data_IF_208493481146
#
_entry.id   IF_208493481146
#
_cell.length_a   1.000
_cell.length_b   1.000
_cell.length_c   1.000
_cell.angle_alpha   90.00
_cell.angle_beta   90.00
_cell.angle_gamma   90.00
#
_symmetry.space_group_name_H-M   'P 1'
#
loop_
_entity.id
_entity.type
_entity.pdbx_description
1 polymer ?
#
# COMPACT_ATOMS: atom_id res chain seq x y z
N UNK A 1 13.17 10.87 -13.36
CA UNK A 1 12.10 11.48 -13.80
C UNK A 1 11.52 11.45 -15.34
N UNK A 2 10.92 10.58 -15.57
CA UNK A 2 10.88 10.36 -17.57
C UNK A 2 9.76 11.61 -17.68
N UNK A 3 10.67 12.30 -18.67
CA UNK A 3 10.39 13.47 -19.59
C UNK A 3 10.39 14.69 -18.73
N UNK A 4 10.86 14.67 -17.78
CA UNK A 4 11.35 16.00 -17.33
C UNK A 4 12.79 15.70 -16.88
N UNK A 5 14.05 16.03 -17.68
CA UNK A 5 15.41 15.91 -17.94
C UNK A 5 15.98 17.97 -17.80
N UNK A 6 15.25 18.75 -18.32
CA UNK A 6 15.78 20.22 -18.28
C UNK A 6 14.58 20.82 -17.61
N UNK A 7 14.83 21.81 -17.18
CA UNK A 7 13.98 23.13 -16.41
C UNK A 7 13.55 23.92 -17.13
N UNK A 8 12.49 23.54 -18.13
CA UNK A 8 12.02 24.27 -19.42
C UNK A 8 10.93 25.10 -18.53
N UNK A 9 10.22 26.34 -19.68
CA UNK A 9 9.30 27.24 -19.34
C UNK A 9 7.90 26.84 -18.85
N UNK A 10 7.59 25.53 -20.14
CA UNK A 10 6.54 25.13 -20.07
C UNK A 10 6.44 23.80 -19.79
N UNK A 11 5.73 23.36 -18.72
CA UNK A 11 5.75 22.17 -17.73
C UNK A 11 4.28 21.40 -17.56
N UNK A 12 3.81 20.47 -18.42
CA UNK A 12 3.33 19.65 -18.51
C UNK A 12 3.84 18.23 -18.38
N UNK A 13 3.05 17.04 -17.45
CA UNK A 13 3.46 16.18 -17.42
C UNK A 13 4.44 15.36 -16.79
N UNK A 14 5.16 14.19 -16.99
CA UNK A 14 5.84 13.50 -16.26
C UNK A 14 5.62 12.13 -15.31
N UNK A 15 6.28 11.58 -15.66
CA UNK A 15 6.44 10.14 -14.97
C UNK A 15 7.76 10.36 -13.14
N UNK A 16 6.97 9.81 -12.35
CA UNK A 16 8.26 9.65 -11.19
C UNK A 16 7.84 7.84 -10.29
N UNK A 17 9.03 7.08 -10.61
CA UNK A 17 8.70 5.66 -9.77
C UNK A 17 9.49 6.34 -8.53
N UNK A 18 9.13 5.75 -7.64
CA UNK A 18 9.62 6.19 -5.96
C UNK A 18 9.61 5.17 -5.45
N UNK A 19 10.79 4.46 -4.67
CA UNK A 19 10.63 3.05 -3.99
C UNK A 19 11.42 3.13 -3.04
N UNK A 20 11.24 2.48 -1.63
CA UNK A 20 12.23 2.56 -0.26
C UNK A 20 13.59 1.99 -1.05
N UNK A 21 14.74 2.68 0.00
CA UNK A 21 15.79 2.18 -0.07
C UNK A 21 16.62 0.99 0.03
N UNK A 22 15.45 0.69 0.64
CA UNK A 22 15.90 -1.08 1.15
C UNK A 22 15.38 -1.94 -0.39
N UNK A 23 14.68 -1.28 -1.24
CA UNK A 23 14.55 -1.61 -2.48
C UNK A 23 15.20 -1.71 -3.50
N UNK A 24 16.20 -1.04 -3.49
CA UNK A 24 16.96 0.13 -4.46
C UNK A 24 18.02 -1.57 -5.46
N UNK A 25 18.01 -2.20 -4.38
CA UNK A 25 18.73 -3.65 -5.68
C UNK A 25 18.13 -4.22 -6.05
N UNK A 26 16.90 -4.48 -5.96
CA UNK A 26 15.45 -5.07 -6.38
C UNK A 26 14.76 -3.86 -7.35
N UNK A 27 14.98 -3.10 -7.49
CA UNK A 27 14.21 -2.42 -9.03
C UNK A 27 14.87 -1.77 -9.97
N UNK A 28 14.86 -2.62 -10.66
CA UNK A 28 15.69 -1.54 -12.11
C UNK A 28 14.64 -0.88 -12.86
N UNK A 29 15.18 0.12 -13.61
CA UNK A 29 14.51 0.85 -14.54
C UNK A 29 14.68 0.42 -15.94
N UNK A 30 13.90 0.22 -17.00
CA UNK A 30 13.54 -0.16 -17.99
C UNK A 30 13.93 1.17 -19.14
N UNK A 31 14.74 1.37 -19.87
CA UNK A 31 15.12 2.52 -20.28
C UNK A 31 14.46 2.69 -21.88
N UNK A 32 13.33 3.41 -22.08
CA UNK A 32 12.56 3.20 -23.71
C UNK A 32 12.33 4.70 -23.96
N UNK A 33 11.86 4.78 -25.00
CA UNK A 33 12.02 6.07 -25.91
C UNK A 33 10.86 6.31 -25.94
N UNK A 34 9.72 5.68 -25.09
CA UNK A 34 8.43 6.06 -25.14
C UNK A 34 8.00 6.99 -23.84
N UNK A 35 6.82 8.01 -24.58
CA UNK A 35 7.05 9.03 -23.48
C UNK A 35 5.54 9.09 -22.53
N UNK A 36 5.21 7.62 -22.81
CA UNK A 36 3.55 7.37 -21.82
C UNK A 36 3.79 6.56 -21.06
N UNK A 37 4.65 5.53 -21.35
CA UNK A 37 4.84 4.69 -19.73
C UNK A 37 6.45 4.80 -19.30
N UNK A 38 6.52 4.55 -18.30
CA UNK A 38 8.37 4.16 -17.70
C UNK A 38 7.93 2.76 -17.11
N UNK A 39 8.76 1.86 -17.37
CA UNK A 39 8.99 0.56 -17.38
C UNK A 39 9.79 0.24 -15.86
N UNK A 40 9.57 -0.72 -15.20
CA UNK A 40 10.47 -1.31 -14.11
C UNK A 40 10.40 -2.50 -14.20
N UNK A 41 11.16 -2.94 -13.14
CA UNK A 41 11.26 -4.23 -13.16
C UNK A 41 11.39 -4.53 -11.65
N UNK A 42 10.65 -5.71 -10.82
CA UNK A 42 10.67 -5.75 -9.21
C UNK A 42 11.39 -7.23 -9.73
N UNK A 43 12.40 -7.40 -8.80
CA UNK A 43 13.54 -8.67 -9.05
C UNK A 43 12.56 -9.99 -8.36
N UNK A 44 12.31 -10.70 -9.25
CA UNK A 44 12.08 -12.27 -8.95
C UNK A 44 12.16 -13.05 -7.66
N UNK A 45 13.31 -12.50 -7.05
CA UNK A 45 13.89 -12.63 -5.57
C UNK A 45 12.82 -12.20 -4.37
N UNK A 46 12.51 -11.18 -4.68
CA UNK A 46 11.38 -10.34 -3.86
C UNK A 46 10.13 -11.03 -4.17
N UNK A 47 9.60 -11.96 -4.51
CA UNK A 47 7.95 -12.32 -5.03
C UNK A 47 8.21 -14.00 -5.12
N UNK A 48 9.84 -14.46 -5.18
CA UNK A 48 9.67 -15.81 -5.24
C UNK A 48 9.51 -16.54 -6.42
N UNK A 49 9.58 -15.52 -7.91
CA UNK A 49 9.06 -16.11 -9.57
C UNK A 49 10.13 -16.63 -9.84
N UNK A 50 9.79 -17.12 -10.79
CA UNK A 50 10.66 -17.93 -11.87
C UNK A 50 12.05 -16.83 -12.63
N UNK A 51 10.77 -15.21 -13.00
CA UNK A 51 11.21 -14.24 -13.52
C UNK A 51 10.61 -13.03 -12.93
N UNK A 52 11.45 -11.73 -13.29
CA UNK A 52 11.04 -10.42 -12.75
C UNK A 52 9.92 -10.36 -12.62
N UNK A 53 9.08 -9.55 -12.29
CA UNK A 53 7.75 -8.76 -12.63
C UNK A 53 8.28 -7.61 -13.18
N UNK A 54 7.34 -7.61 -14.62
CA UNK A 54 7.32 -5.58 -15.57
C UNK A 54 6.72 -5.17 -14.82
N UNK A 55 6.59 -4.33 -14.44
CA UNK A 55 5.65 -2.86 -14.30
C UNK A 55 5.61 -1.61 -15.45
N UNK A 56 5.02 -1.27 -15.49
CA UNK A 56 4.20 -0.01 -16.24
C UNK A 56 3.57 1.03 -15.55
N UNK A 57 4.58 2.17 -15.42
CA UNK A 57 3.64 3.46 -14.98
C UNK A 57 2.82 3.98 -16.31
N UNK A 58 2.27 4.37 -16.46
CA UNK A 58 1.11 4.65 -17.50
C UNK A 58 1.23 6.52 -17.05
N UNK A 59 1.36 7.16 -18.28
CA UNK A 59 0.85 8.48 -18.54
C UNK A 59 0.14 8.93 -19.76
N UNK A 60 -1.33 9.00 -20.02
CA UNK A 60 -1.59 9.35 -21.06
C UNK A 60 -2.53 10.76 -21.02
N UNK A 61 -1.84 11.83 -21.88
CA UNK A 61 -2.87 13.07 -21.79
C UNK A 61 -4.05 12.91 -22.25
N UNK A 62 -4.95 13.54 -21.93
CA UNK A 62 -6.55 13.58 -22.12
C UNK A 62 -6.67 13.45 -23.70
N UNK A 63 -7.44 12.90 -24.25
CA UNK A 63 -7.65 13.11 -25.95
C UNK A 63 -7.25 14.14 -26.62
N UNK A 64 -7.81 15.65 -26.00
CA UNK A 64 -8.08 16.74 -26.69
C UNK A 64 -6.85 17.86 -26.36
N UNK A 65 -5.79 16.75 -25.78
CA UNK A 65 -5.02 17.70 -25.55
C UNK A 65 -3.38 17.98 -26.31
N UNK A 66 -2.88 19.16 -26.46
CA UNK A 66 -1.74 19.55 -27.36
C UNK A 66 -0.80 18.33 -26.82
N UNK A 67 -0.87 18.00 -25.89
CA UNK A 67 0.26 17.24 -25.26
C UNK A 67 0.01 15.57 -25.74
N UNK A 68 -1.20 15.10 -26.47
CA UNK A 68 -1.39 13.65 -26.96
C UNK A 68 -0.67 13.66 -28.23
N UNK A 69 0.73 13.26 -28.67
CA UNK A 69 0.88 13.07 -29.65
C UNK A 69 1.31 11.92 -30.70
N UNK A 70 0.40 11.65 -31.71
CA UNK A 70 0.42 10.56 -32.32
C UNK A 70 -0.28 9.61 -31.93
N UNK A 71 -0.19 8.19 -31.53
CA UNK A 71 -1.57 7.23 -31.08
C UNK A 71 -0.29 6.57 -29.56
N UNK A 72 -0.49 6.87 -28.32
CA UNK A 72 -0.18 6.35 -27.25
C UNK A 72 -0.43 5.11 -27.33
N UNK A 73 -1.48 4.21 -27.36
CA UNK A 73 -1.93 3.19 -27.54
C UNK A 73 -0.98 2.06 -27.83
N UNK A 74 -1.30 2.41 -29.71
CA UNK A 74 -0.34 1.95 -30.36
C UNK A 74 1.69 1.33 -29.58
N UNK A 75 2.12 2.60 -29.44
CA UNK A 75 3.32 2.96 -28.93
C UNK A 75 3.64 2.12 -27.49
N UNK A 76 2.80 2.32 -26.55
CA UNK A 76 2.29 1.54 -25.52
C UNK A 76 2.30 -0.26 -25.88
N UNK A 77 1.75 -0.69 -26.74
CA UNK A 77 1.27 -1.76 -27.38
C UNK A 77 2.76 -2.36 -28.10
N UNK A 78 3.61 -1.86 -28.95
CA UNK A 78 4.67 -1.97 -29.36
C UNK A 78 5.82 -2.46 -28.40
N UNK A 79 5.82 -1.48 -27.33
CA UNK A 79 6.76 -1.90 -26.48
C UNK A 79 6.59 -2.76 -25.14
N UNK A 80 5.17 -3.04 -24.81
CA UNK A 80 4.40 -4.35 -24.19
C UNK A 80 4.74 -5.65 -24.93
N UNK A 81 4.48 -5.87 -26.20
CA UNK A 81 4.71 -6.89 -27.24
C UNK A 81 6.45 -7.44 -27.37
N UNK A 82 6.93 -6.44 -27.01
CA UNK A 82 8.43 -6.73 -27.24
C UNK A 82 8.62 -7.22 -25.72
N UNK A 83 8.50 -6.89 -24.85
CA UNK A 83 8.64 -7.96 -23.19
C UNK A 83 7.99 -8.69 -22.57
N UNK A 84 6.35 -9.13 -23.52
CA UNK A 84 5.76 -10.01 -23.15
C UNK A 84 6.35 -11.00 -23.13
N UNK A 85 7.28 -11.15 -24.54
CA UNK A 85 7.86 -12.58 -24.84
C UNK A 85 8.95 -13.41 -24.24
N UNK A 86 8.95 -12.30 -23.07
CA UNK A 86 10.57 -12.89 -21.72
C UNK A 86 9.58 -12.38 -20.47
N UNK A 87 8.28 -11.74 -20.22
CA UNK A 87 7.73 -11.61 -18.75
C UNK A 87 6.48 -12.27 -18.57
N UNK A 88 6.05 -12.84 -17.86
CA UNK A 88 4.65 -13.45 -17.96
C UNK A 88 3.80 -12.70 -16.87
N UNK A 89 4.55 -12.13 -15.73
CA UNK A 89 4.16 -11.17 -14.81
C UNK A 89 3.96 -9.98 -14.79
N UNK A 90 2.77 -9.47 -15.72
CA UNK A 90 2.82 -7.39 -16.46
C UNK A 90 1.96 -7.26 -15.17
N UNK A 91 2.50 -6.01 -15.00
CA UNK A 91 1.24 -5.29 -14.59
C UNK A 91 1.78 -3.63 -14.73
N UNK A 92 0.48 -2.91 -15.49
CA UNK A 92 0.20 -1.53 -16.12
C UNK A 92 -0.37 -0.76 -14.70
N UNK A 93 -0.10 0.63 -14.53
CA UNK A 93 -1.07 1.28 -13.60
C UNK A 93 -0.53 2.84 -14.04
N UNK A 94 -1.76 3.36 -14.17
CA UNK A 94 -1.61 4.90 -13.64
C UNK A 94 -2.58 5.52 -14.69
N UNK A 95 -2.68 7.14 -14.80
CA UNK A 95 -2.98 7.81 -15.70
C UNK A 95 -3.79 7.90 -17.07
N UNK A 96 -4.79 6.46 -17.94
CA UNK A 96 -4.63 6.34 -19.21
C UNK A 96 -5.89 7.25 -19.65
N UNK A 97 -6.51 8.33 -18.83
CA UNK A 97 -7.44 9.28 -19.79
C UNK A 97 -8.32 8.73 -20.45
N UNK A 98 -8.48 7.29 -20.11
CA UNK A 98 -9.57 6.65 -20.73
C UNK A 98 -11.00 5.82 -20.12
N UNK A 99 -11.76 5.80 -20.52
CA UNK A 99 -12.83 5.88 -19.87
C UNK A 99 -13.60 4.35 -20.50
N UNK A 100 -13.82 3.26 -19.62
CA UNK A 100 -13.79 2.15 -20.52
C UNK A 100 -15.80 1.93 -20.32
N UNK A 101 -16.47 2.47 -19.36
CA UNK A 101 -17.69 2.40 -18.73
C UNK A 101 -18.11 0.90 -17.87
N UNK A 102 -18.78 -0.45 -17.94
CA UNK A 102 -18.79 -1.59 -17.60
C UNK A 102 -18.07 -2.40 -18.93
N UNK A 103 -17.74 -1.99 -20.11
CA UNK A 103 -17.48 -3.15 -20.98
C UNK A 103 -16.27 -3.39 -20.62
N UNK A 104 -16.20 -5.07 -21.77
CA UNK A 104 -15.59 -6.39 -21.34
C UNK A 104 -14.38 -5.80 -21.57
N UNK A 105 -13.22 -5.99 -21.40
CA UNK A 105 -11.62 -6.03 -21.66
C UNK A 105 -10.99 -6.97 -22.27
N UNK A 106 -11.78 -8.39 -22.11
CA UNK A 106 -11.80 -9.75 -22.98
C UNK A 106 -13.16 -9.56 -23.94
N UNK A 107 -12.29 -10.92 -25.14
CA UNK A 107 -13.41 -11.42 -26.19
C UNK A 107 -14.14 -12.63 -25.18
N UNK A 108 -15.54 -12.78 -25.71
CA UNK A 108 -16.32 -13.46 -25.15
C UNK A 108 -16.50 -14.15 -26.27
N UNK A 109 -15.39 -15.65 -26.62
CA UNK A 109 -15.99 -16.64 -27.87
C UNK A 109 -16.93 -17.01 -27.61
N UNK A 110 -18.08 -16.57 -28.75
CA UNK A 110 -19.55 -17.62 -28.50
C UNK A 110 -19.53 -18.60 -29.68
N UNK A 111 -19.05 -19.84 -28.66
CA UNK A 111 -18.90 -21.02 -29.63
C UNK A 111 -20.31 -21.82 -30.37
N UNK A 112 -21.31 -21.39 -30.11
CA UNK A 112 -22.70 -21.91 -30.61
C UNK A 112 -22.57 -21.60 -32.16
N UNK A 113 -21.77 -20.43 -32.77
CA UNK A 113 -21.45 -20.47 -34.09
C UNK A 113 -20.20 -21.56 -35.33
N UNK A 114 -19.09 -22.24 -33.48
CA UNK A 114 -18.40 -23.39 -34.52
C UNK A 114 -18.88 -24.79 -33.45
N UNK A 115 -19.74 -25.03 -34.16
CA UNK A 115 -20.15 -26.47 -33.82
C UNK A 115 -19.39 -27.71 -34.39
N UNK A 116 -18.64 -27.86 -33.59
CA UNK A 116 -17.28 -29.08 -33.81
C UNK A 116 -15.91 -28.86 -32.76
N UNK A 117 -15.74 -27.82 -32.32
CA UNK A 117 -14.52 -27.52 -31.69
C UNK A 117 -14.34 -27.41 -30.36
N UNK A 118 -13.27 -28.09 -29.45
CA UNK A 118 -13.39 -27.97 -28.14
C UNK A 118 -13.64 -27.22 -27.83
N UNK A 119 -14.37 -26.51 -26.40
CA UNK A 119 -14.07 -25.50 -25.53
C UNK A 119 -12.77 -25.00 -25.21
N UNK A 120 -12.17 -24.43 -26.13
CA UNK A 120 -11.00 -23.40 -25.83
C UNK A 120 -11.31 -22.09 -25.51
N UNK A 121 -11.67 -21.92 -24.03
CA UNK A 121 -11.83 -21.14 -22.84
C UNK A 121 -10.44 -20.05 -23.30
N UNK A 122 -10.25 -18.83 -23.64
CA UNK A 122 -9.18 -18.21 -23.61
C UNK A 122 -8.55 -17.94 -22.18
N UNK A 123 -7.64 -18.79 -21.83
CA UNK A 123 -6.90 -18.68 -20.59
C UNK A 123 -6.63 -17.91 -19.69
N UNK A 124 -6.71 -16.92 -20.26
CA UNK A 124 -6.76 -15.44 -18.82
C UNK A 124 -8.32 -15.92 -18.09
N UNK A 125 -9.07 -15.52 -19.02
CA UNK A 125 -10.65 -15.85 -18.38
C UNK A 125 -10.83 -17.08 -17.35
N UNK A 126 -10.00 -18.31 -18.16
CA UNK A 126 -9.83 -19.46 -16.62
C UNK A 126 -9.36 -19.23 -15.95
N UNK A 127 -8.41 -18.31 -16.05
CA UNK A 127 -7.85 -17.69 -14.74
C UNK A 127 -8.60 -16.65 -13.42
N UNK A 128 -9.32 -16.31 -14.09
CA UNK A 128 -10.13 -15.23 -13.40
C UNK A 128 -11.31 -15.97 -12.95
N UNK A 129 -11.59 -17.38 -13.23
CA UNK A 129 -12.83 -18.10 -12.35
C UNK A 129 -12.30 -18.79 -11.92
N UNK A 130 -10.66 -19.48 -11.68
CA UNK A 130 -9.65 -19.76 -11.17
C UNK A 130 -9.43 -19.05 -9.68
N UNK A 131 -9.32 -18.32 -9.83
CA UNK A 131 -9.33 -17.20 -9.16
C UNK A 131 -10.91 -16.48 -7.79
N UNK A 132 -11.47 -17.27 -8.34
CA UNK A 132 -12.99 -16.13 -8.18
C UNK A 132 -13.02 -15.31 -8.10
N UNK A 133 -12.56 -14.51 -9.24
CA UNK A 133 -13.05 -13.51 -9.68
C UNK A 133 -14.10 -12.75 -10.95
N UNK A 134 -14.73 -12.16 -10.86
CA UNK A 134 -15.80 -11.66 -11.65
C UNK A 134 -15.41 -11.39 -12.93
N UNK A 135 -15.50 -11.76 -14.09
CA UNK A 135 -15.67 -12.38 -15.29
C UNK A 135 -15.69 -10.72 -15.94
N UNK A 136 -16.77 -10.40 -15.59
CA UNK A 136 -17.78 -8.46 -15.71
C UNK A 136 -17.43 -7.77 -14.93
N UNK A 137 -16.68 -7.08 -15.10
CA UNK A 137 -16.09 -5.83 -13.79
C UNK A 137 -17.59 -4.61 -14.16
N UNK A 138 -17.38 -3.84 -12.76
CA UNK A 138 -18.32 -2.66 -12.24
C UNK A 138 -17.61 -1.45 -12.50
N UNK A 139 -18.39 -0.16 -12.53
CA UNK A 139 -17.95 1.17 -12.86
C UNK A 139 -18.85 1.85 -12.20
N UNK A 140 -18.64 2.73 -11.52
CA UNK A 140 -18.94 4.11 -11.09
C UNK A 140 -19.09 4.91 -12.03
N UNK A 141 -18.26 4.91 -13.13
CA UNK A 141 -18.24 5.76 -14.35
C UNK A 141 -18.84 4.61 -15.73
N UNK A 142 -19.81 5.60 -16.42
CA UNK A 142 -20.52 4.97 -17.20
C UNK A 142 -20.45 5.60 -18.45
N UNK A 143 -19.56 6.68 -18.64
CA UNK A 143 -19.17 6.97 -19.80
C UNK A 143 -18.48 6.38 -20.53
N UNK A 144 -18.01 6.42 -21.72
CA UNK A 144 -16.81 5.94 -22.55
C UNK A 144 -16.68 7.28 -23.42
N UNK A 145 -15.42 6.67 -23.64
CA UNK A 145 -14.67 7.83 -24.95
C UNK A 145 -13.67 6.74 -26.14
N UNK A 146 -13.12 7.37 -26.68
CA UNK A 146 -11.90 6.78 -28.01
C UNK A 146 -11.13 6.01 -27.08
N UNK A 147 -10.82 6.62 -26.11
CA UNK A 147 -9.45 6.28 -25.62
C UNK A 147 -9.76 4.87 -24.78
N UNK A 148 -11.32 4.80 -24.01
CA UNK A 148 -11.87 4.07 -23.41
C UNK A 148 -11.99 2.84 -24.40
N UNK A 149 -11.48 2.64 -25.62
CA UNK A 149 -12.15 1.77 -26.57
C UNK A 149 -10.89 1.12 -27.28
N UNK A 150 -9.81 1.81 -27.21
CA UNK A 150 -8.58 1.85 -27.49
C UNK A 150 -7.84 1.09 -26.42
N UNK A 151 -8.30 1.12 -25.28
CA UNK A 151 -7.77 0.41 -23.98
C UNK A 151 -8.28 -0.88 -23.64
N UNK A 152 -9.70 -0.72 -24.34
CA UNK A 152 -10.06 -2.29 -24.05
C UNK A 152 -9.94 -3.53 -25.05
N UNK A 153 -9.36 -2.45 -26.45
CA UNK A 153 -8.99 -3.04 -27.56
C UNK A 153 -7.19 -3.80 -26.85
N UNK A 154 -6.51 -3.01 -26.30
CA UNK A 154 -5.23 -2.99 -26.47
C UNK A 154 -5.45 -4.47 -24.72
N UNK A 155 -6.19 -4.39 -24.13
CA UNK A 155 -6.19 -5.67 -23.36
C UNK A 155 -6.83 -6.91 -23.50
N UNK A 156 -7.89 -6.97 -24.91
CA UNK A 156 -8.57 -8.01 -25.49
C UNK A 156 -7.66 -8.97 -26.16
N UNK A 157 -6.34 -7.71 -26.86
CA UNK A 157 -5.34 -8.40 -28.24
C UNK A 157 -4.03 -9.22 -26.98
N UNK A 158 -3.76 -8.77 -25.82
CA UNK A 158 -2.81 -8.63 -25.02
C UNK A 158 -3.30 -9.95 -23.70
N UNK A 159 -4.12 -10.12 -23.72
CA UNK A 159 -4.58 -11.32 -23.04
C UNK A 159 -4.26 -9.61 -21.57
N UNK A 160 -4.68 -8.93 -21.06
CA UNK A 160 -4.88 -8.43 -19.59
C UNK A 160 -6.28 -7.67 -19.58
N UNK A 161 -6.19 -7.77 -18.03
CA UNK A 161 -7.30 -7.79 -17.18
C UNK A 161 -7.29 -6.71 -16.51
N UNK A 162 -8.37 -5.39 -16.19
CA UNK A 162 -8.59 -4.48 -15.78
C UNK A 162 -9.16 -4.62 -14.21
N UNK A 163 -8.46 -4.35 -13.37
CA UNK A 163 -8.73 -4.70 -11.60
C UNK A 163 -9.67 -3.37 -11.13
N UNK A 164 -9.71 -2.69 -11.57
CA UNK A 164 -10.70 -1.59 -11.03
C UNK A 164 -12.28 -2.36 -11.53
N UNK A 165 -12.98 -1.92 -10.11
CA UNK A 165 -14.47 -2.57 -10.22
C UNK A 165 -14.08 -4.40 -10.31
N UNK A 166 -13.43 -5.34 -10.25
CA UNK A 166 -13.06 -6.43 -10.28
C UNK A 166 -12.68 -7.71 -8.84
N UNK A 167 -11.65 -6.96 -8.40
CA UNK A 167 -11.05 -7.20 -7.41
C UNK A 167 -10.96 -6.52 -5.92
N UNK A 168 -10.89 -7.16 -4.53
CA UNK A 168 -10.18 -7.22 -3.86
C UNK A 168 -11.65 -6.04 -2.68
N UNK A 169 -11.37 -4.61 -2.62
CA UNK A 169 -11.99 -4.15 -1.63
C UNK A 169 -12.85 -3.42 -2.85
N UNK A 170 -12.58 -3.16 -4.20
CA UNK A 170 -12.79 -2.45 -5.33
C UNK A 170 -14.04 -3.51 -6.53
N UNK A 171 -14.16 -4.33 -5.51
CA UNK A 171 -15.30 -5.66 -6.50
C UNK A 171 -16.74 -5.60 -6.00
N UNK A 172 -17.37 -5.34 -7.72
CA UNK A 172 -18.34 -4.88 -7.56
C UNK A 172 -18.48 -3.28 -7.74
N UNK A 173 -17.88 -2.59 -7.35
CA UNK A 173 -18.09 -1.14 -7.29
C UNK A 173 -17.49 -0.35 -8.01
N UNK A 174 -16.37 -0.55 -8.74
CA UNK A 174 -15.78 0.12 -9.31
C UNK A 174 -15.53 1.66 -9.28
N UNK A 175 -15.17 2.07 -8.16
CA UNK A 175 -14.73 3.28 -7.14
C UNK A 175 -14.09 4.65 -8.37
N UNK A 176 -15.07 5.73 -8.58
CA UNK A 176 -14.03 6.59 -8.77
C UNK A 176 -13.15 6.57 -8.32
N UNK A 177 -11.89 7.50 -9.90
CA UNK A 177 -10.29 7.61 -9.41
C UNK A 177 -10.18 9.19 -9.79
N UNK A 178 -11.08 9.64 -10.30
CA UNK A 178 -11.06 11.32 -10.86
C UNK A 178 -11.68 11.86 -10.41
N UNK A 179 -12.39 13.25 -10.02
CA UNK A 179 -13.26 14.36 -9.45
C UNK A 179 -14.46 13.67 -9.22
N UNK A 180 -14.43 12.19 -8.81
CA UNK A 180 -15.75 11.60 -8.42
C UNK A 180 -16.71 11.81 -9.63
N UNK A 181 -16.01 11.67 -10.61
CA UNK A 181 -16.90 11.73 -11.73
C UNK A 181 -16.32 10.59 -12.89
N UNK A 182 -15.04 10.62 -12.76
CA UNK A 182 -14.48 9.09 -13.83
C UNK A 182 -14.00 8.63 -13.47
N UNK A 183 -13.87 6.86 -13.90
CA UNK A 183 -12.67 6.04 -14.06
C UNK A 183 -11.70 6.20 -14.95
N UNK A 184 -10.23 6.84 -14.76
CA UNK A 184 -9.41 6.93 -15.94
C UNK A 184 -7.92 6.21 -15.14
N UNK A 185 -7.55 6.08 -13.93
CA UNK A 185 -6.18 5.60 -13.70
C UNK A 185 -6.94 4.02 -13.25
N UNK A 186 -6.28 3.01 -14.22
CA UNK A 186 -6.66 1.85 -14.02
C UNK A 186 -5.19 1.19 -13.23
N UNK A 187 -5.46 0.16 -12.56
CA UNK A 187 -4.73 -1.48 -12.50
C UNK A 187 -4.44 -2.41 -13.28
N UNK A 188 -4.01 -2.60 -14.37
CA UNK A 188 -4.07 -3.69 -15.57
C UNK A 188 -3.31 -4.63 -15.71
N UNK A 189 -3.49 -6.13 -15.58
CA UNK A 189 -2.39 -7.21 -15.48
C UNK A 189 -2.66 -8.63 -15.69
N UNK A 190 -1.47 -9.26 -16.24
CA UNK A 190 -1.46 -10.30 -16.93
C UNK A 190 -2.21 -11.65 -15.68
N UNK A 191 -2.67 -12.67 -16.51
CA UNK A 191 -3.64 -13.61 -15.87
C UNK A 191 -2.63 -14.43 -14.52
N UNK A 192 -1.23 -14.23 -14.76
CA UNK A 192 -0.20 -14.96 -14.03
C UNK A 192 -0.23 -13.60 -12.84
N UNK A 193 0.09 -12.51 -13.05
CA UNK A 193 0.12 -11.17 -12.39
C UNK A 193 -1.01 -11.84 -11.15
N UNK A 194 -2.31 -11.54 -11.50
CA UNK A 194 -3.38 -11.80 -11.06
C UNK A 194 -3.47 -13.11 -9.71
N UNK A 195 -2.75 -13.82 -9.99
CA UNK A 195 -2.36 -14.77 -8.51
C UNK A 195 -1.63 -13.98 -7.40
N UNK A 196 -0.80 -13.23 -7.57
CA UNK A 196 -0.09 -12.41 -6.87
C UNK A 196 -0.50 -11.34 -5.69
N UNK A 197 -1.88 -10.65 -6.63
CA UNK A 197 -2.90 -9.67 -5.96
C UNK A 197 -3.22 -10.37 -4.49
N UNK A 198 -3.09 -9.98 -3.42
CA UNK A 198 -3.22 -9.76 -2.31
C UNK A 198 -4.32 -8.75 -1.70
N UNK A 199 -4.41 -7.43 -2.08
CA UNK A 199 -5.04 -6.79 -2.12
C UNK A 199 -5.24 -5.40 -3.20
N UNK A 200 -6.66 -4.77 -3.89
CA UNK A 200 -6.44 -3.57 -4.46
C UNK A 200 -7.54 -2.97 -4.39
N UNK A 201 -7.68 -1.49 -3.94
CA UNK A 201 -8.55 -0.40 -3.35
C UNK A 201 -8.00 1.13 -3.93
N UNK A 202 -9.20 1.46 -4.31
CA UNK A 202 -9.13 3.07 -4.51
C UNK A 202 -9.28 3.64 -3.14
N UNK A 203 -8.22 4.35 -3.12
CA UNK A 203 -7.73 5.21 -1.89
C UNK A 203 -8.85 6.63 -1.82
N UNK A 204 -9.08 6.89 -0.93
CA UNK A 204 -9.62 8.59 -0.65
C UNK A 204 -8.67 9.72 -0.87
N UNK A 205 -9.04 10.47 -1.66
CA UNK A 205 -8.55 11.90 -2.59
C UNK A 205 -8.01 12.29 -1.24
N UNK A 206 -6.68 12.65 -1.51
CA UNK A 206 -5.91 13.00 -0.63
C UNK A 206 -5.15 14.70 -1.41
N UNK A 207 -5.21 15.74 -0.71
CA UNK A 207 -5.08 16.95 -1.27
C UNK A 207 -3.60 17.05 -1.10
N UNK A 208 -2.82 16.34 -0.38
CA UNK A 208 -1.27 15.99 -0.21
C UNK A 208 -0.93 15.77 -1.87
N UNK A 209 -1.23 14.75 -2.39
CA UNK A 209 -0.81 14.28 -3.52
C UNK A 209 -1.58 14.45 -4.81
N UNK A 210 -2.72 14.65 -4.71
CA UNK A 210 -3.93 15.00 -6.10
C UNK A 210 -4.75 15.88 -5.68
N UNK A 211 -5.00 17.16 -6.09
CA UNK A 211 -5.92 18.13 -6.36
C UNK A 211 -7.52 17.26 -6.93
N UNK A 212 -7.51 16.37 -7.86
CA UNK A 212 -8.26 15.76 -8.68
C UNK A 212 -8.06 13.88 -8.93
N UNK A 213 -7.04 13.43 -8.38
CA UNK A 213 -7.29 12.13 -8.64
C UNK A 213 -7.39 11.62 -6.92
N UNK A 214 -7.77 10.41 -7.36
CA UNK A 214 -7.81 9.05 -6.10
C UNK A 214 -6.71 8.05 -6.26
N UNK A 215 -6.02 8.12 -5.34
CA UNK A 215 -4.84 7.20 -5.38
C UNK A 215 -5.30 5.71 -5.34
N UNK A 216 -4.84 4.56 -6.48
CA UNK A 216 -4.90 3.66 -6.22
C UNK A 216 -4.18 2.67 -5.32
N UNK A 217 -4.01 2.03 -4.79
CA UNK A 217 -3.54 1.19 -4.07
C UNK A 217 -3.84 -0.41 -4.39
N UNK A 218 -2.10 -1.04 -4.67
CA UNK A 218 -1.99 -2.40 -5.14
C UNK A 218 -1.24 -2.79 -4.00
N UNK A 219 -1.96 -4.64 -3.12
CA UNK A 219 -0.64 -5.14 -2.82
C UNK A 219 -0.56 -6.44 -3.22
N UNK A 220 0.74 -6.49 -3.20
CA UNK A 220 1.29 -7.99 -3.62
C UNK A 220 1.70 -9.21 -3.16
N UNK A 221 1.80 -10.24 -3.07
CA UNK A 221 2.52 -11.06 -2.46
C UNK A 221 3.76 -11.21 -2.59
N UNK A 222 4.47 -10.91 -1.45
CA UNK A 222 6.09 -10.87 -1.13
C UNK A 222 6.69 -11.84 -0.68
N UNK A 223 7.62 -12.15 -0.71
CA UNK A 223 8.70 -13.06 0.49
C UNK A 223 9.97 -12.62 1.13
N UNK A 224 9.00 -11.77 2.13
CA UNK A 224 10.23 -11.94 2.99
C UNK A 224 11.52 -12.82 3.32
N UNK A 225 12.64 -13.12 3.12
CA UNK A 225 13.54 -14.14 3.54
C UNK A 225 13.49 -13.81 4.97
N UNK A 226 13.17 -15.16 5.49
CA UNK A 226 13.52 -15.24 7.01
C UNK A 226 14.92 -15.00 6.77
N UNK A 227 15.72 -13.49 7.86
CA UNK A 227 16.68 -13.57 7.80
C UNK A 227 16.66 -14.38 8.75
N UNK A 228 17.53 -15.51 8.36
CA UNK A 228 18.47 -16.19 9.80
C UNK A 228 19.63 -15.12 10.30
N UNK A 229 19.24 -14.72 10.89
CA UNK A 229 19.99 -13.37 11.67
C UNK A 229 20.63 -14.67 12.55
N UNK A 230 21.76 -15.06 12.24
CA UNK A 230 22.98 -15.79 13.29
C UNK A 230 23.71 -14.24 13.10
N UNK A 231 22.91 -13.33 14.14
CA UNK A 231 23.86 -12.33 15.45
C UNK A 231 23.49 -12.42 16.51
N UNK A 232 24.31 -12.64 17.68
CA UNK A 232 24.79 -12.31 18.86
C UNK A 232 23.69 -11.02 19.42
N UNK A 233 22.95 -10.99 19.21
CA UNK A 233 22.44 -9.46 19.88
C UNK A 233 21.59 -9.76 21.01
N UNK A 234 21.61 -9.13 22.19
CA UNK A 234 21.31 -9.39 23.48
C UNK A 234 19.62 -9.18 22.88
N UNK A 235 19.02 -10.21 23.73
CA UNK A 235 17.60 -10.64 23.58
C UNK A 235 17.14 -8.93 23.20
N UNK A 236 16.32 -8.78 22.42
CA UNK A 236 15.16 -7.65 22.18
C UNK A 236 14.26 -7.23 24.00
N UNK A 237 14.40 -5.91 24.09
CA UNK A 237 13.22 -5.83 25.32
C UNK A 237 11.84 -5.92 25.47
N UNK A 238 11.18 -7.49 26.01
CA UNK A 238 9.57 -7.08 25.56
C UNK A 238 9.07 -6.27 26.90
N UNK A 239 8.20 -5.45 25.90
CA UNK A 239 7.56 -4.69 26.62
C UNK A 239 5.84 -4.93 26.41
N UNK A 240 5.34 -4.80 27.24
CA UNK A 240 3.47 -5.16 28.20
C UNK A 240 2.97 -3.79 27.03
N UNK A 241 1.91 -4.31 26.38
CA UNK A 241 1.19 -2.93 25.95
C UNK A 241 0.32 -2.24 26.57
N UNK A 242 0.09 -1.26 26.35
CA UNK A 242 -1.06 -0.27 26.81
C UNK A 242 -1.90 -0.61 27.64
N UNK A 243 -2.11 0.05 28.79
CA UNK A 243 -3.33 -0.43 29.56
C UNK A 243 -4.85 -0.08 29.19
N UNK A 244 -5.56 -0.61 29.21
CA UNK A 244 -7.34 -0.83 28.62
C UNK A 244 -7.85 -1.39 29.69
N UNK A 245 -8.82 0.02 30.31
CA UNK A 245 -9.50 0.49 31.31
C UNK A 245 -10.43 -0.90 31.44
N UNK A 246 -11.46 -1.47 30.13
CA UNK A 246 -12.33 -2.62 29.92
C UNK A 246 -11.38 -3.87 30.31
N UNK A 247 -10.28 -4.35 30.67
CA UNK A 247 -10.16 -5.18 31.40
C UNK A 247 -9.58 -5.08 32.54
N UNK A 248 -9.69 -4.34 33.62
CA UNK A 248 -9.30 -4.19 34.39
C UNK A 248 -9.74 -5.48 35.78
N UNK A 249 -10.82 -6.13 35.43
CA UNK A 249 -11.09 -7.29 36.15
C UNK A 249 -10.06 -8.74 36.05
N UNK A 250 -9.98 -8.77 34.54
CA UNK A 250 -9.23 -9.49 34.31
C UNK A 250 -7.63 -9.51 34.57
N UNK A 251 -7.08 -8.48 34.24
CA UNK A 251 -5.91 -7.94 35.14
C UNK A 251 -5.84 -8.04 36.51
N UNK A 252 -6.98 -8.05 37.50
CA UNK A 252 -6.81 -8.36 38.74
C UNK A 252 -6.79 -9.99 38.67
N UNK A 253 -7.56 -11.11 38.31
CA UNK A 253 -7.80 -12.36 38.16
C UNK A 253 -6.58 -12.84 37.85
N UNK A 254 -5.55 -12.15 36.89
CA UNK A 254 -4.39 -12.85 36.49
C UNK A 254 -3.28 -12.37 37.86
N UNK A 255 -3.47 -11.66 38.37
CA UNK A 255 -2.51 -11.33 39.48
C UNK A 255 -2.87 -12.67 40.58
N UNK A 256 -1.49 -13.77 40.34
CA UNK A 256 -0.84 -14.82 41.03
C UNK A 256 -1.04 -14.41 42.93
N UNK A 257 -2.35 -15.14 43.26
CA UNK A 257 -2.53 -15.03 44.79
C UNK A 257 -1.49 -15.59 45.83
N UNK A 258 -1.08 -16.78 45.19
CA UNK A 258 -0.22 -18.05 45.98
C UNK A 258 1.26 -17.05 46.77
N UNK A 259 1.55 -16.15 44.95
CA UNK A 259 2.90 -15.01 45.13
C UNK A 259 2.81 -14.56 46.37
N UNK A 260 1.40 -13.59 45.97
CA UNK A 260 1.18 -12.26 47.14
C UNK A 260 1.08 -13.19 47.97
N UNK A 261 0.72 -14.37 48.61
CA UNK A 261 0.67 -14.56 50.43
C UNK A 261 2.45 -15.09 50.22
N UNK A 262 3.05 -15.60 49.52
CA UNK A 262 4.46 -15.53 49.54
C UNK A 262 5.32 -14.65 49.63
N UNK A 263 5.05 -13.29 49.46
CA UNK A 263 5.37 -12.05 49.92
C UNK A 263 5.14 -11.39 50.97
N UNK A 264 3.64 -11.67 51.32
CA UNK A 264 3.46 -11.13 52.62
C UNK A 264 3.97 -12.03 54.16
N UNK A 265 3.74 -13.64 53.81
CA UNK A 265 4.85 -13.97 55.00
C UNK A 265 6.35 -13.86 54.93
N UNK A 266 6.73 -13.35 53.95
CA UNK A 266 8.25 -12.85 53.76
C UNK A 266 8.63 -11.76 54.77
N UNK A 267 7.51 -10.98 54.35
CA UNK A 267 7.41 -9.34 54.72
C UNK A 267 6.96 -9.20 56.61
N UNK A 268 6.31 -10.19 57.03
CA UNK A 268 5.63 -10.46 58.45
C UNK A 268 6.89 -11.04 59.39
N UNK A 269 7.69 -12.11 58.32
CA UNK A 269 9.15 -12.55 59.06
C UNK A 269 10.34 -11.58 59.16
N UNK A 270 10.26 -10.38 58.40
CA UNK A 270 11.03 -9.64 58.52
C UNK A 270 10.87 -8.30 59.67
N UNK A 271 9.33 -8.01 60.34
CA UNK A 271 9.29 -7.10 61.16
C UNK A 271 9.81 -7.84 61.86
N UNK A 272 9.82 -9.27 62.46
CA UNK A 272 10.21 -9.78 63.70
C UNK A 272 12.16 -9.98 64.05
N UNK A 273 13.07 -9.76 62.69
CA UNK A 273 14.23 -9.64 62.43
C UNK A 273 14.92 -8.33 62.11
N UNK A 274 15.40 -7.55 62.46
CA UNK A 274 16.43 -6.55 62.39
C UNK A 274 17.02 -5.96 61.03
N UNK A 275 16.36 -5.49 59.96
CA UNK A 275 16.37 -5.82 58.77
C UNK A 275 17.50 -5.70 57.78
N UNK A 276 18.06 -6.30 57.13
CA UNK A 276 18.76 -6.46 55.76
C UNK A 276 18.41 -5.52 54.07
N UNK A 277 19.26 -4.69 53.92
CA UNK A 277 18.96 -3.80 52.74
C UNK A 277 18.50 -4.51 51.66
N UNK A 278 18.88 -6.39 51.50
CA UNK A 278 19.03 -6.87 50.76
C UNK A 278 18.21 -7.64 50.48
N UNK A 279 17.12 -7.97 51.41
CA UNK A 279 15.72 -8.70 51.14
C UNK A 279 14.84 -7.84 51.23
N UNK A 280 14.71 -6.09 51.21
CA UNK A 280 13.88 -5.00 50.78
C UNK A 280 14.15 -5.27 49.54
N UNK A 281 14.63 -5.07 48.72
CA UNK A 281 15.51 -5.48 47.70
C UNK A 281 14.96 -6.46 46.73
N UNK A 282 14.68 -7.63 47.64
CA UNK A 282 14.17 -8.89 46.79
C UNK A 282 12.90 -8.87 46.91
N UNK A 283 12.31 -8.15 47.73
CA UNK A 283 10.37 -8.07 48.20
C UNK A 283 9.96 -7.15 47.34
N UNK A 284 10.70 -6.23 46.74
CA UNK A 284 10.19 -5.26 45.49
C UNK A 284 10.36 -5.40 44.31
N UNK A 285 11.41 -6.49 44.23
CA UNK A 285 11.60 -7.08 42.40
C UNK A 285 10.71 -7.79 42.41
N UNK A 286 10.25 -8.97 43.53
CA UNK A 286 9.12 -9.84 42.92
C UNK A 286 7.44 -9.09 43.17
N UNK A 287 7.59 -8.00 43.92
CA UNK A 287 6.33 -7.10 43.64
C UNK A 287 6.18 -6.72 42.16
N UNK A 288 7.13 -6.18 41.67
CA UNK A 288 7.67 -5.94 40.22
C UNK A 288 6.83 -7.16 39.14
N UNK A 289 7.96 -7.82 39.56
CA UNK A 289 7.76 -9.45 38.99
C UNK A 289 6.10 -9.61 38.52
N UNK A 290 5.25 -10.02 39.93
CA UNK A 290 4.44 -10.16 39.97
C UNK A 290 3.29 -9.08 39.26
N UNK A 291 3.07 -7.99 39.68
CA UNK A 291 2.48 -7.03 38.54
C UNK A 291 2.79 -7.18 37.26
N UNK A 292 4.12 -6.68 36.86
CA UNK A 292 4.54 -7.41 35.56
C UNK A 292 3.69 -8.00 34.63
N UNK A 293 3.73 -9.63 35.46
CA UNK A 293 3.74 -11.06 34.89
C UNK A 293 1.94 -10.96 34.63
N UNK A 294 1.35 -10.35 35.63
CA UNK A 294 -0.09 -9.87 35.48
C UNK A 294 -0.17 -9.06 34.19
N UNK A 295 0.32 -8.20 34.07
CA UNK A 295 0.17 -7.34 32.90
C UNK A 295 0.38 -7.90 31.79
N UNK A 296 1.44 -8.31 31.71
CA UNK A 296 1.74 -9.59 30.35
C UNK A 296 0.78 -10.36 30.09
N UNK A 297 0.22 -10.98 30.73
CA UNK A 297 -0.65 -12.26 30.28
C UNK A 297 -2.57 -11.09 29.99
N UNK A 298 -2.80 -10.30 30.50
CA UNK A 298 -3.68 -9.56 30.26
C UNK A 298 -3.74 -8.78 29.17
N UNK A 299 -2.86 -8.01 29.04
CA UNK A 299 -2.64 -7.13 27.61
C UNK A 299 -1.55 -7.59 26.85
N UNK A 300 -1.19 -8.69 26.95
CA UNK A 300 -0.11 -9.02 25.59
C UNK A 300 1.19 -8.31 26.02
N UNK A 301 2.26 -9.19 24.72
CA UNK A 301 3.82 -8.11 24.37
C UNK A 301 3.77 -8.00 23.35
N UNK A 302 4.35 -6.92 23.29
CA UNK A 302 5.30 -6.59 21.93
C UNK A 302 6.94 -6.65 22.07
N UNK A 303 8.02 -7.25 21.06
CA UNK A 303 9.03 -6.60 20.92
C UNK A 303 9.20 -5.07 19.89
N UNK A 304 10.03 -4.52 21.04
CA UNK A 304 10.17 -3.00 20.50
C UNK A 304 11.65 -3.09 19.42
N UNK A 305 11.29 -3.48 18.25
CA UNK A 305 12.95 -3.40 17.42
C UNK A 305 13.55 -1.91 17.73
N UNK A 306 14.85 -2.48 18.00
CA UNK A 306 15.42 -1.32 18.31
C UNK A 306 15.42 -0.27 17.14
N UNK A 307 15.23 0.66 17.11
CA UNK A 307 15.07 1.97 16.14
C UNK A 307 16.91 1.73 15.60
N UNK A 308 16.91 1.37 14.64
CA UNK A 308 18.56 1.23 14.18
C UNK A 308 18.85 3.07 13.89
N UNK A 309 19.83 3.61 14.76
CA UNK A 309 20.20 4.98 14.74
C UNK A 309 19.88 5.10 13.60
N UNK A 310 18.68 5.92 12.92
CA UNK A 310 18.91 6.68 11.91
C UNK A 310 20.14 8.01 11.37
N UNK A 311 21.00 7.25 10.66
CA UNK A 311 21.74 8.41 9.92
C UNK A 311 21.04 9.77 10.52
N UNK A 312 22.16 10.84 10.91
CA UNK A 312 21.37 11.92 11.24
C UNK A 312 20.74 12.33 10.00
N UNK A 313 19.34 12.61 9.81
CA UNK A 313 18.80 13.31 8.39
C UNK A 313 19.19 14.67 8.33
N UNK A 314 19.83 14.49 7.29
CA UNK A 314 19.94 16.00 6.66
C UNK A 314 18.90 16.89 7.22
N UNK A 315 19.02 17.86 8.03
CA UNK A 315 17.69 18.72 8.22
C UNK A 315 17.57 19.31 6.68
N UNK A 316 16.29 18.87 6.09
CA UNK A 316 15.80 19.73 5.05
C UNK A 316 15.36 20.97 5.66
N UNK A 317 16.05 22.07 5.03
CA UNK A 317 15.97 23.24 5.33
C UNK A 317 14.46 23.65 5.03
N UNK A 318 13.61 23.23 4.12
CA UNK A 318 11.83 23.65 4.46
C UNK A 318 11.04 22.71 5.19
N UNK A 319 11.79 22.13 5.80
CA UNK A 319 10.87 20.93 6.96
C UNK A 319 11.10 21.10 8.53
N UNK A 320 10.74 22.66 8.82
CA UNK A 320 10.85 23.32 9.93
C UNK A 320 9.71 22.56 11.46
N UNK A 321 9.94 23.06 12.57
CA UNK A 321 8.66 23.15 13.50
C UNK A 321 7.25 22.89 13.37
N UNK A 322 7.01 23.87 12.22
CA UNK A 322 5.57 24.77 12.05
C UNK A 322 5.12 22.90 11.16
N UNK A 323 6.13 22.63 10.05
CA UNK A 323 6.01 22.02 9.25
C UNK A 323 5.57 20.20 10.30
N UNK A 324 6.64 20.17 11.11
CA UNK A 324 6.41 19.05 12.20
C UNK A 324 4.95 19.04 12.49
N UNK A 325 4.75 20.04 13.74
CA UNK A 325 3.51 20.05 14.18
C UNK A 325 2.46 19.83 13.10
N UNK A 326 1.89 20.83 11.81
CA UNK A 326 0.86 20.41 11.17
C UNK A 326 1.07 18.98 10.58
N UNK A 327 2.03 18.34 10.52
CA UNK A 327 2.24 16.71 10.17
C UNK A 327 1.80 15.77 11.47
N UNK A 328 2.51 16.22 12.79
CA UNK A 328 2.13 15.62 13.59
C UNK A 328 0.11 15.44 14.00
N UNK A 329 -0.85 17.04 13.98
CA UNK A 329 -1.60 16.90 14.29
C UNK A 329 -2.55 16.50 13.08
N UNK A 330 -2.24 16.68 11.53
CA UNK A 330 -2.53 15.61 10.92
C UNK A 330 -2.36 14.03 11.00
N UNK A 331 -1.10 13.54 11.63
CA UNK A 331 -0.81 11.88 11.66
C UNK A 331 -2.03 11.44 12.59
N UNK A 332 -1.93 11.80 13.75
CA UNK A 332 -2.84 12.12 14.79
C UNK A 332 -4.27 11.47 14.70
N UNK A 333 -5.00 12.74 13.49
CA UNK A 333 -6.53 12.74 13.30
C UNK A 333 -6.81 11.74 12.31
N UNK A 334 -5.57 11.45 11.14
CA UNK A 334 -5.78 10.29 10.47
C UNK A 334 -5.76 9.03 11.39
N UNK A 335 -5.07 8.54 12.79
CA UNK A 335 -5.09 6.95 13.42
C UNK A 335 -6.11 7.16 14.07
N UNK A 336 -7.07 8.24 14.34
CA UNK A 336 -8.10 8.67 14.76
C UNK A 336 -8.88 7.79 14.18
N UNK A 337 -9.72 8.39 13.06
CA UNK A 337 -10.69 8.71 11.81
C UNK A 337 -9.85 6.84 11.37
N UNK A 338 -9.34 5.73 11.53
CA UNK A 338 -8.88 4.62 11.30
C UNK A 338 -9.22 3.96 12.30
N UNK A 339 -9.45 4.21 13.42
CA UNK A 339 -10.14 3.27 14.63
C UNK A 339 -11.51 3.58 14.86
N UNK A 340 -12.08 4.60 14.16
CA UNK A 340 -13.82 4.68 14.43
C UNK A 340 -13.97 6.18 13.43
N UNK A 341 -14.50 5.33 12.26
CA UNK A 341 -15.18 6.28 11.12
C UNK A 341 -16.30 6.91 11.22
N UNK A 342 -15.85 8.28 11.39
CA UNK A 342 -17.68 9.32 11.51
C UNK A 342 -17.18 10.16 10.68
N UNK A 343 -18.49 11.63 9.98
CA UNK A 343 -18.09 12.11 9.17
C UNK A 343 -17.64 13.51 9.51
N UNK A 344 -17.95 13.60 11.03
CA UNK A 344 -16.87 14.51 12.02
C UNK A 344 -15.43 14.25 11.61
N UNK A 345 -14.84 13.27 12.54
CA UNK A 345 -13.61 13.04 12.05
C UNK A 345 -12.97 12.74 10.68
N UNK A 346 -14.08 12.40 9.80
CA UNK A 346 -13.44 12.85 8.19
C UNK A 346 -13.20 14.16 8.07
N UNK A 347 -14.29 15.18 8.36
CA UNK A 347 -13.89 16.31 7.86
C UNK A 347 -12.48 17.19 8.76
N UNK A 348 -12.39 16.59 9.94
CA UNK A 348 -11.21 17.00 10.95
C UNK A 348 -10.43 16.97 10.35
N UNK A 349 -9.85 15.57 9.51
CA UNK A 349 -8.71 15.21 8.48
C UNK A 349 -8.38 15.91 7.40
N UNK A 350 -9.74 16.14 6.75
CA UNK A 350 -9.67 16.38 5.93
C UNK A 350 -8.99 17.87 5.98
N UNK A 351 -9.72 18.80 6.97
CA UNK A 351 -9.57 20.14 7.16
C UNK A 351 -7.80 20.61 7.80
N UNK A 352 -7.33 19.67 8.68
CA UNK A 352 -5.92 19.01 9.22
C UNK A 352 -4.95 19.18 8.22
N UNK A 353 -5.41 18.27 6.83
CA UNK A 353 -4.48 17.94 5.80
C UNK A 353 -4.47 19.15 4.47
N UNK A 354 -5.42 20.28 4.59
CA UNK A 354 -5.36 21.23 3.98
C UNK A 354 -4.56 22.02 4.54
N UNK A 355 -4.73 22.20 6.29
CA UNK A 355 -3.57 23.02 7.16
C UNK A 355 -2.14 22.84 6.71
N UNK A 356 -2.21 21.28 6.52
CA UNK A 356 -0.50 20.97 6.78
C UNK A 356 -0.29 21.18 4.98
N UNK A 357 -0.85 20.64 4.05
CA UNK A 357 -0.55 21.32 3.04
C UNK A 357 -0.44 23.01 2.52
N UNK A 358 -1.05 23.30 2.93
CA UNK A 358 -0.77 25.06 3.15
C UNK A 358 0.73 25.37 3.93
N UNK A 359 0.84 24.62 5.29
CA UNK A 359 2.22 25.52 5.64
C UNK A 359 3.37 25.00 5.14
N UNK A 360 3.16 23.49 4.35
CA UNK A 360 4.34 23.41 3.41
C UNK A 360 4.48 24.22 2.16
N UNK A 361 3.33 24.57 1.74
CA UNK A 361 3.47 25.68 0.36
C UNK A 361 3.96 26.23 0.89
N UNK A 362 4.09 27.27 1.97
CA UNK A 362 4.56 28.52 2.65
C UNK A 362 5.56 28.58 3.08
N UNK A 363 6.36 27.73 3.67
CA UNK A 363 7.29 26.97 3.59
C UNK A 363 8.36 27.58 2.68
N UNK A 364 7.78 26.53 1.81
CA UNK A 364 8.55 25.84 0.51
C UNK A 364 9.04 27.65 -0.72
N UNK A 365 7.73 28.28 -0.30
CA UNK A 365 8.47 29.56 -0.73
C UNK A 365 9.52 30.52 -0.72
N UNK A 366 9.90 30.46 0.54
CA UNK A 366 11.28 31.03 0.86
C UNK A 366 12.11 29.93 1.22
N UNK A 367 12.10 28.92 0.16
CA UNK A 367 13.42 28.23 0.26
C UNK A 367 13.69 27.77 -1.53
#
# INVERSE_FOLDING_TARGET
MKNRSHLNRVKSGGIVLGFKESLSDHISVVETDSKYILWFKIDKHVVKLQQDILCGIVYIPPENSVYCVGDPFSEIESEFLNFSISHDNICLFGDFNARTAEESDFDVVNFEEFSGMLDIENEGVCTLDELNINRLRKSMDQKKNNFGNLLLEFCKNNNMFILNGRMCEDKGLGSFTCKNTSVVDYNIASPNFLKLVQNFSVLNSSVLFSDIHNPLSLKITCYEKQNDVSHDDEMPEEKIKRWENEQLDTFISNIDRLKVNEILAQLTEMVENTSENSIINKVVEDVCHLLTNAAKSTFGTFTKRRKHTQNIKKSKPWFDSECKEARKKFRSSRRKLKRNHTDDRVNETKKLEKSYKRVMEIIRKHY
#
